data_IF_254075191456
#
_entry.id   IF_254075191456
#
_cell.length_a   1.000
_cell.length_b   1.000
_cell.length_c   1.000
_cell.angle_alpha   90.00
_cell.angle_beta   90.00
_cell.angle_gamma   90.00
#
_symmetry.space_group_name_H-M   'P 1'
#
loop_
_entity.id
_entity.type
_entity.pdbx_description
1 polymer ?
#
# COMPACT_ATOMS: atom_id res chain seq x y z
N UNK A 1 11.17 8.13 -4.69
CA UNK A 1 10.82 9.09 -3.13
C UNK A 1 10.60 7.87 -2.21
N UNK A 2 11.39 7.67 -1.15
CA UNK A 2 10.97 6.68 -0.08
C UNK A 2 10.55 7.08 1.32
N UNK A 3 9.63 6.75 1.87
CA UNK A 3 8.64 7.11 2.94
C UNK A 3 9.21 5.72 3.86
N UNK A 4 8.98 5.81 5.46
CA UNK A 4 8.51 4.89 5.89
C UNK A 4 6.94 4.52 6.42
N UNK A 5 6.28 3.50 6.27
CA UNK A 5 5.05 3.74 6.27
C UNK A 5 4.78 2.30 7.32
N UNK A 6 4.10 3.06 8.45
CA UNK A 6 3.44 1.96 9.69
C UNK A 6 2.21 1.56 9.32
N UNK A 7 1.99 0.53 9.16
CA UNK A 7 0.82 -0.49 8.21
C UNK A 7 -0.06 -1.25 10.17
N UNK A 8 -1.05 -0.86 10.13
CA UNK A 8 -1.57 -1.34 11.18
C UNK A 8 -1.89 -2.92 10.75
N UNK A 9 -1.64 -4.05 11.90
CA UNK A 9 -1.39 -5.20 12.15
C UNK A 9 -0.04 -5.70 11.44
N UNK A 10 0.97 -4.99 10.65
CA UNK A 10 1.63 -5.40 9.79
C UNK A 10 2.95 -4.89 10.55
N UNK A 11 3.26 -3.57 10.51
CA UNK A 11 4.44 -2.66 11.19
C UNK A 11 4.65 -2.32 9.94
N UNK A 12 5.90 -1.35 10.05
CA UNK A 12 7.26 -0.30 9.68
C UNK A 12 7.86 -1.12 8.49
N UNK A 13 7.69 -0.46 7.45
CA UNK A 13 8.27 -1.24 5.98
C UNK A 13 8.75 0.14 5.70
N UNK A 14 9.03 0.19 4.59
CA UNK A 14 9.90 0.99 3.48
C UNK A 14 8.84 1.18 2.18
N UNK A 15 7.91 2.27 1.88
CA UNK A 15 6.98 2.35 0.76
C UNK A 15 8.19 3.36 -0.38
N UNK A 16 7.81 2.79 -1.24
CA UNK A 16 8.02 3.78 -2.76
C UNK A 16 6.80 4.79 -3.35
N UNK A 17 6.91 6.52 -3.06
CA UNK A 17 5.79 6.59 -3.64
C UNK A 17 6.05 7.25 -5.37
N UNK A 18 4.81 6.18 -5.62
CA UNK A 18 4.79 6.25 -7.40
C UNK A 18 4.16 7.08 -7.74
N UNK A 19 4.06 7.94 -8.43
CA UNK A 19 3.48 9.21 -8.87
C UNK A 19 3.38 8.98 -10.52
N UNK A 20 3.97 8.26 -11.04
CA UNK A 20 3.69 7.53 -12.76
C UNK A 20 2.70 6.98 -13.16
N UNK A 21 2.14 6.46 -13.76
CA UNK A 21 1.45 5.29 -14.11
C UNK A 21 0.19 5.44 -13.53
N UNK A 22 -0.44 6.03 -12.75
CA UNK A 22 -1.60 5.53 -12.25
C UNK A 22 -1.57 4.13 -10.81
N UNK A 23 -0.21 3.94 -10.93
CA UNK A 23 -0.13 2.68 -10.36
C UNK A 23 -1.24 2.49 -8.91
N UNK A 24 -1.39 1.64 -8.81
CA UNK A 24 -2.46 1.44 -7.65
C UNK A 24 -1.45 1.10 -6.37
N UNK A 25 -2.15 1.14 -4.90
CA UNK A 25 -1.13 1.28 -3.88
C UNK A 25 -0.64 -0.49 -3.56
N UNK A 26 0.31 -0.67 -3.42
CA UNK A 26 0.66 -2.27 -3.49
C UNK A 26 1.37 -2.77 -2.25
N UNK A 27 0.81 -3.92 -1.33
CA UNK A 27 1.70 -4.45 -0.02
C UNK A 27 2.24 -5.95 -0.53
N UNK A 28 3.49 -5.79 -0.10
CA UNK A 28 3.85 -7.02 -0.50
C UNK A 28 3.17 -8.35 0.61
N UNK A 29 3.08 -9.12 -0.20
CA UNK A 29 2.41 -10.93 0.75
C UNK A 29 3.00 -11.95 -0.18
N UNK A 30 3.52 -12.73 0.27
CA UNK A 30 3.60 -14.18 -0.42
C UNK A 30 2.88 -15.14 0.35
N UNK A 31 2.78 -16.30 -0.09
CA UNK A 31 1.77 -17.52 0.23
C UNK A 31 0.46 -17.23 0.23
N UNK A 32 0.30 -16.27 -0.71
CA UNK A 32 -1.23 -15.58 -1.03
C UNK A 32 -2.10 -16.51 -1.06
N UNK A 33 -3.34 -16.67 -0.16
CA UNK A 33 -4.08 -17.72 -0.63
C UNK A 33 -5.78 -17.19 -0.35
N UNK A 34 -6.16 -17.30 -1.11
CA UNK A 34 -8.10 -16.66 -0.93
C UNK A 34 -8.96 -17.87 -0.54
N UNK A 35 -9.60 -17.67 0.38
CA UNK A 35 -10.66 -18.93 0.33
C UNK A 35 -11.99 -17.69 1.16
N UNK A 36 -13.04 -18.44 0.50
CA UNK A 36 -14.48 -17.39 0.33
C UNK A 36 -14.15 -16.08 0.13
N UNK A 37 -14.46 -15.08 1.21
CA UNK A 37 -14.20 -13.49 0.90
C UNK A 37 -13.29 -13.56 1.61
N UNK A 38 -12.24 -14.42 1.86
CA UNK A 38 -10.41 -13.64 2.44
C UNK A 38 -9.87 -14.09 2.30
N UNK A 39 -8.75 -13.75 2.13
CA UNK A 39 -7.18 -13.74 1.96
C UNK A 39 -6.34 -13.56 3.21
N UNK A 40 -5.72 -14.67 2.72
CA UNK A 40 -4.55 -15.04 4.17
C UNK A 40 -3.14 -14.85 3.17
N UNK A 41 -2.28 -13.90 3.49
CA UNK A 41 -0.86 -13.90 3.40
C UNK A 41 0.23 -13.71 4.27
N UNK A 42 1.69 -13.42 4.09
CA UNK A 42 2.88 -13.29 4.72
C UNK A 42 3.02 -12.40 4.41
N UNK A 43 3.34 -11.33 5.70
CA UNK A 43 3.81 -9.97 5.07
C UNK A 43 5.63 -10.12 5.13
N UNK A 44 5.91 -8.74 4.71
CA UNK A 44 7.63 -8.56 4.78
C UNK A 44 8.05 -8.61 6.37
N UNK A 45 7.32 -8.30 7.11
CA UNK A 45 7.51 -8.40 8.48
C UNK A 45 7.52 -10.07 9.06
N UNK A 46 7.04 -11.18 8.47
CA UNK A 46 6.83 -12.26 8.70
C UNK A 46 5.56 -12.59 9.29
N UNK A 47 4.47 -11.68 9.74
CA UNK A 47 3.19 -11.63 10.15
C UNK A 47 2.29 -12.29 9.20
N UNK A 48 1.18 -13.39 9.69
CA UNK A 48 0.40 -13.88 8.58
C UNK A 48 -0.99 -13.16 8.96
N UNK A 49 -0.97 -12.49 7.48
CA UNK A 49 -2.74 -11.94 8.00
C UNK A 49 -3.59 -12.30 7.38
N UNK A 50 -5.07 -12.38 7.62
CA UNK A 50 -5.78 -12.93 7.05
C UNK A 50 -7.39 -11.66 7.49
N UNK A 51 -7.68 -11.39 6.30
CA UNK A 51 -8.38 -10.43 5.72
C UNK A 51 -9.37 -10.50 4.92
N UNK A 52 -10.56 -9.59 4.81
CA UNK A 52 -11.89 -9.49 4.37
C UNK A 52 -11.41 -8.66 2.61
N UNK A 53 -11.85 -9.26 1.30
CA UNK A 53 -11.63 -8.95 0.46
C UNK A 53 -12.16 -8.43 -0.35
N UNK A 54 -11.88 -6.69 -0.44
CA UNK A 54 -12.91 -5.89 -0.94
C UNK A 54 -12.87 -6.11 -2.36
N UNK A 55 -12.29 -6.07 -2.93
CA UNK A 55 -12.32 -6.39 -4.67
C UNK A 55 -10.94 -7.10 -5.32
N UNK A 56 -11.41 -7.09 -6.56
CA UNK A 56 -10.02 -7.54 -6.84
C UNK A 56 -9.15 -6.46 -7.91
N UNK A 57 -7.78 -6.37 -8.28
CA UNK A 57 -7.60 -5.43 -9.42
C UNK A 57 -6.93 -6.52 -10.45
N UNK A 58 -7.44 -6.53 -11.56
CA UNK A 58 -6.52 -7.05 -13.15
C UNK A 58 -4.76 -6.68 -13.04
N UNK A 59 -3.46 -7.17 -12.88
CA UNK A 59 -2.38 -6.24 -13.47
C UNK A 59 -1.58 -6.95 -15.12
N UNK A 60 -1.56 -6.07 -15.45
CA UNK A 60 -0.73 -6.70 -16.96
C UNK A 60 0.30 -6.79 -16.69
N UNK A 61 1.32 -8.10 -16.77
CA UNK A 61 2.50 -8.37 -16.36
C UNK A 61 3.43 -8.63 -18.18
N UNK A 62 2.55 -7.83 -18.84
CA UNK A 62 3.31 -7.87 -20.44
C UNK A 62 3.25 -9.41 -21.28
N UNK A 63 3.11 -9.25 -22.27
CA UNK A 63 3.41 -10.46 -23.33
C UNK A 63 1.77 -11.09 -23.25
N UNK A 64 0.77 -10.84 -23.19
CA UNK A 64 -0.83 -11.25 -23.04
C UNK A 64 -0.94 -11.61 -21.52
N UNK A 65 0.26 -11.69 -20.63
CA UNK A 65 -0.12 -12.43 -19.14
C UNK A 65 -0.58 -11.26 -18.41
N UNK A 66 -1.44 -11.98 -17.54
CA UNK A 66 -2.60 -11.23 -16.50
C UNK A 66 -2.73 -12.07 -15.11
N UNK A 67 -2.28 -10.71 -13.94
CA UNK A 67 -2.14 -11.36 -12.59
C UNK A 67 -3.64 -10.63 -12.12
N UNK A 68 -4.20 -11.14 -11.53
CA UNK A 68 -5.45 -11.17 -10.59
C UNK A 68 -5.02 -11.35 -8.98
N UNK A 69 -5.04 -9.61 -8.09
CA UNK A 69 -4.63 -9.89 -6.84
C UNK A 69 -5.84 -9.14 -6.40
N UNK A 70 -6.13 -9.73 -4.98
CA UNK A 70 -6.61 -8.96 -4.00
C UNK A 70 -6.47 -7.53 -3.80
N UNK A 71 -7.73 -7.22 -2.87
CA UNK A 71 -7.83 -5.54 -2.29
C UNK A 71 -8.16 -5.92 -1.10
N UNK A 72 -7.19 -5.61 0.02
CA UNK A 72 -7.80 -5.30 0.97
C UNK A 72 -7.74 -4.05 1.71
N UNK A 73 -8.71 -3.65 2.90
CA UNK A 73 -8.68 -2.50 2.92
C UNK A 73 -7.84 -2.49 4.18
N UNK A 74 -6.74 -1.41 4.74
CA UNK A 74 -5.99 -1.42 5.86
C UNK A 74 -5.66 0.08 5.82
N UNK A 75 -5.52 0.27 7.65
CA UNK A 75 -4.93 1.70 7.93
C UNK A 75 -3.56 1.39 8.01
N UNK A 76 -2.99 2.57 8.18
CA UNK A 76 -2.04 3.42 8.20
C UNK A 76 -1.48 4.71 8.40
N UNK A 77 -0.09 4.99 8.90
CA UNK A 77 0.21 5.97 9.12
C UNK A 77 1.87 6.33 8.99
N UNK A 78 1.73 7.73 8.07
CA UNK A 78 3.39 7.99 7.65
C UNK A 78 3.43 9.01 8.83
N UNK A 79 4.53 9.23 9.24
CA UNK A 79 4.60 10.34 9.87
C UNK A 79 3.90 10.35 11.61
N UNK A 80 3.18 10.85 11.28
CA UNK A 80 2.41 10.94 13.13
C UNK A 80 0.72 11.39 12.13
N UNK A 81 0.82 11.11 10.62
CA UNK A 81 -0.58 11.40 10.31
C UNK A 81 -1.17 9.72 9.52
N UNK A 82 -2.54 9.43 10.56
CA UNK A 82 -3.11 8.49 10.13
C UNK A 82 -4.15 8.33 9.12
N UNK A 83 -4.07 7.15 7.91
CA UNK A 83 -4.74 7.47 6.97
C UNK A 83 -5.56 6.15 7.00
N UNK A 84 -6.89 6.45 7.01
CA UNK A 84 -8.00 4.89 7.61
C UNK A 84 -8.49 4.73 6.17
N UNK A 85 -8.82 2.84 6.27
CA UNK A 85 -9.56 2.53 4.98
C UNK A 85 -8.93 3.11 3.80
N UNK A 86 -7.63 2.42 3.57
CA UNK A 86 -6.59 2.69 2.87
C UNK A 86 -6.55 1.38 1.64
N UNK A 87 -6.88 1.27 0.19
CA UNK A 87 -6.95 -0.03 -0.43
C UNK A 87 -5.72 -0.32 -0.92
N UNK A 88 -5.15 -1.52 -0.34
CA UNK A 88 -3.92 -2.02 -1.30
C UNK A 88 -4.14 -3.54 -1.70
N UNK A 89 -3.93 -3.79 -3.06
CA UNK A 89 -3.64 -4.45 -3.49
C UNK A 89 -2.76 -5.34 -3.01
N UNK A 90 -2.76 -6.76 -2.87
CA UNK A 90 -1.52 -7.91 -1.87
C UNK A 90 -0.61 -8.51 -3.60
N UNK A 91 0.21 -8.26 -3.42
CA UNK A 91 0.91 -8.71 -4.81
C UNK A 91 2.53 -8.97 -4.08
N UNK A 92 3.30 -9.68 -4.98
CA UNK A 92 4.20 -10.77 -4.26
C UNK A 92 5.52 -9.78 -5.09
N UNK A 93 6.19 -8.63 -3.85
CA UNK A 93 7.08 -8.27 -3.92
C UNK A 93 8.90 -8.07 -3.90
N UNK A 94 8.69 -9.84 -3.52
CA UNK A 94 9.94 -10.21 -2.89
C UNK A 94 11.46 -9.31 -3.37
N UNK A 95 10.96 -9.55 -4.58
CA UNK A 95 12.41 -9.24 -5.78
C UNK A 95 12.89 -7.43 -5.50
N UNK A 96 11.35 -6.69 -4.95
CA UNK A 96 11.75 -5.75 -4.96
C UNK A 96 12.18 -5.13 -3.47
N UNK A 97 12.84 -3.92 -3.54
CA UNK A 97 13.59 -3.09 -2.34
C UNK A 97 12.34 -2.91 -1.73
N UNK A 98 11.61 -2.27 -2.25
CA UNK A 98 10.31 -1.56 -1.25
C UNK A 98 8.88 -2.46 -1.38
N UNK A 99 8.80 -2.81 -0.23
CA UNK A 99 7.67 -4.07 0.25
C UNK A 99 6.24 -2.96 0.11
N UNK A 100 6.31 -1.87 -0.31
CA UNK A 100 5.23 -1.02 -0.32
C UNK A 100 5.45 -0.09 -0.95
N UNK A 101 4.25 -0.40 -2.18
CA UNK A 101 4.10 0.59 -3.23
C UNK A 101 3.06 1.89 -2.90
N UNK A 102 3.19 3.26 -2.87
CA UNK A 102 2.59 3.86 -2.62
C UNK A 102 1.59 4.92 -4.38
N UNK A 103 0.67 4.60 -4.83
CA UNK A 103 -0.40 5.34 -5.94
C UNK A 103 0.05 6.37 -5.88
N UNK A 104 -0.28 7.13 -7.00
CA UNK A 104 -0.85 8.32 -7.61
C UNK A 104 -2.34 8.34 -6.82
N UNK A 105 -2.89 7.74 -6.93
CA UNK A 105 -4.36 8.03 -6.47
C UNK A 105 -4.13 8.51 -5.06
N UNK A 106 -3.50 7.22 -4.28
CA UNK A 106 -3.60 7.84 -2.99
C UNK A 106 -2.71 8.95 -2.55
N UNK A 107 -1.85 9.34 -3.16
CA UNK A 107 -0.87 10.96 -2.89
C UNK A 107 -1.69 12.05 -3.47
N UNK A 108 -2.33 11.51 -4.54
CA UNK A 108 -3.00 13.36 -4.51
C UNK A 108 -4.75 13.19 -4.14
N UNK A 109 -5.44 11.94 -3.59
CA UNK A 109 -6.25 11.90 -2.91
C UNK A 109 -6.46 11.59 -0.93
N UNK A 110 -5.19 12.06 -0.45
CA UNK A 110 -5.14 11.27 0.89
C UNK A 110 -3.82 12.44 0.99
N UNK A 111 -2.87 12.57 0.63
CA UNK A 111 -1.80 13.14 1.05
C UNK A 111 -1.75 14.54 0.97
N UNK A 112 -2.72 14.88 -0.67
CA UNK A 112 -2.22 16.33 -1.19
C UNK A 112 -3.49 17.05 -0.47
N UNK A 113 -4.55 16.65 0.13
CA UNK A 113 -5.75 16.90 0.52
C UNK A 113 -5.41 17.69 1.98
N UNK A 114 -3.91 17.30 2.55
CA UNK A 114 -3.54 17.88 3.97
C UNK A 114 -2.25 19.08 3.05
N UNK A 115 -2.18 19.27 2.11
CA UNK A 115 -1.11 19.95 2.17
C UNK A 115 -0.54 20.12 0.18
N UNK A 116 -0.77 21.40 0.26
CA UNK A 116 -1.18 22.16 -1.55
C UNK A 116 0.11 22.39 -1.75
N UNK A 117 1.15 21.85 -1.42
CA UNK A 117 2.62 22.25 -2.27
C UNK A 117 3.46 21.49 -1.96
N UNK A 118 4.71 21.00 -2.24
CA UNK A 118 5.65 19.59 -2.73
C UNK A 118 5.06 18.91 -1.42
N UNK A 119 4.53 17.91 -2.25
CA UNK A 119 3.58 16.93 -1.62
C UNK A 119 4.51 15.90 -0.23
N UNK A 120 5.66 15.32 -1.06
CA UNK A 120 6.55 14.59 0.12
C UNK A 120 7.11 15.61 0.76
N UNK A 121 7.91 16.44 0.63
CA UNK A 121 8.33 17.34 1.93
C UNK A 121 7.52 17.61 2.75
N UNK A 122 6.00 18.12 2.23
CA UNK A 122 5.33 18.65 3.47
C UNK A 122 4.91 17.72 3.88
N UNK A 123 4.48 16.32 3.63
CA UNK A 123 4.38 15.35 4.30
C UNK A 123 4.90 14.87 5.08
N UNK A 124 6.49 15.15 4.95
CA UNK A 124 7.58 14.74 6.09
C UNK A 124 7.19 15.40 7.38
N UNK A 125 6.74 16.79 6.75
CA UNK A 125 6.83 17.78 8.08
C UNK A 125 5.66 18.15 8.83
N UNK A 126 4.22 17.81 8.04
CA UNK A 126 3.15 18.26 8.72
C UNK A 126 2.50 16.15 8.96
N UNK A 127 2.88 15.61 8.58
CA UNK A 127 2.74 14.10 8.94
C UNK A 127 2.19 13.98 10.73
N UNK A 128 2.93 14.70 11.43
CA UNK A 128 2.88 14.77 12.52
C UNK A 128 1.70 15.55 13.11
N UNK A 129 0.80 16.10 12.32
CA UNK A 129 -0.67 16.96 12.69
C UNK A 129 -1.44 16.69 12.92
N UNK A 130 -2.23 15.66 12.97
CA UNK A 130 -3.20 15.36 13.07
C UNK A 130 -3.38 13.98 13.28
N UNK A 131 -2.70 13.77 14.48
CA UNK A 131 -2.50 12.23 14.78
C UNK A 131 -4.15 12.03 15.92
#
# INVERSE_FOLDING_TARGET
>A
MEELIYIEGVGQLKAKLDTGNGAFNVLHGEDIKESGKMVRFTTANGIVLEKPVSSHITINLGAGNKEERPIVILNCKIGNKKFMDIPFSIGNRKDNTHKVLIGKNFIENSLDALIDVSLVDVAKKNLEVNV
#
